data_IF_563279019765
#
_entry.id   IF_563279019765
#
_cell.length_a   1.000
_cell.length_b   1.000
_cell.length_c   1.000
_cell.angle_alpha   90.00
_cell.angle_beta   90.00
_cell.angle_gamma   90.00
#
_symmetry.space_group_name_H-M   'P 1'
#
loop_
_entity.id
_entity.type
_entity.pdbx_description
1 polymer ?
#
# COMPACT_ATOMS: atom_id res chain seq x y z
N UNK A 1 21.93 21.04 -11.06
CA UNK A 1 21.71 21.07 -9.39
C UNK A 1 20.53 20.99 -9.59
N UNK A 2 20.11 20.04 -8.27
CA UNK A 2 19.22 20.06 -7.88
C UNK A 2 18.28 18.51 -7.58
N UNK A 3 18.88 17.61 -6.66
CA UNK A 3 18.11 16.43 -6.10
C UNK A 3 16.65 16.74 -5.27
N UNK A 4 15.45 16.09 -5.80
CA UNK A 4 14.37 16.21 -4.90
C UNK A 4 13.85 14.60 -4.50
N UNK A 5 13.98 14.18 -3.32
CA UNK A 5 13.52 13.42 -2.26
C UNK A 5 12.76 12.51 -2.92
N UNK A 6 13.62 11.29 -2.85
CA UNK A 6 12.56 10.25 -3.05
C UNK A 6 12.34 9.16 -1.19
N UNK A 7 10.80 10.25 -0.98
CA UNK A 7 10.11 9.83 -0.19
C UNK A 7 9.83 7.97 0.36
N UNK A 8 10.39 7.74 1.51
CA UNK A 8 10.53 6.88 1.95
C UNK A 8 9.40 6.31 2.68
N UNK A 9 8.18 5.72 2.63
CA UNK A 9 6.88 6.01 2.89
C UNK A 9 6.98 4.29 3.80
N UNK A 10 7.72 3.90 5.18
CA UNK A 10 7.60 3.08 5.74
C UNK A 10 6.07 2.96 6.41
N UNK A 11 5.47 2.09 5.84
CA UNK A 11 3.59 1.65 6.01
C UNK A 11 3.83 0.94 7.52
N UNK A 12 4.42 1.03 8.26
CA UNK A 12 3.86 0.53 9.61
C UNK A 12 2.52 0.68 10.08
N UNK A 13 1.16 -0.26 9.78
CA UNK A 13 0.13 0.18 10.22
C UNK A 13 -0.19 -1.09 11.24
N UNK A 14 -0.05 -0.65 12.18
CA UNK A 14 -0.56 -1.80 13.40
C UNK A 14 -1.77 -0.96 13.94
N UNK A 15 -3.20 -1.49 13.54
CA UNK A 15 -3.96 -1.11 14.24
C UNK A 15 -4.75 -2.13 15.50
N UNK A 16 -4.88 -1.35 16.26
CA UNK A 16 -5.37 -1.76 17.49
C UNK A 16 -6.85 -1.68 17.47
N UNK A 17 -8.08 -2.48 18.11
CA UNK A 17 -9.15 -2.15 17.98
C UNK A 17 -9.76 -0.75 19.12
N UNK A 18 -10.59 -0.02 18.44
CA UNK A 18 -10.74 1.42 18.90
C UNK A 18 -12.61 0.37 19.22
N UNK A 19 -12.64 0.24 20.43
CA UNK A 19 -13.89 -0.41 21.89
C UNK A 19 -15.43 0.43 21.57
N UNK A 20 -15.01 1.85 21.66
CA UNK A 20 -16.36 2.62 21.38
C UNK A 20 -16.53 3.32 20.43
N UNK A 21 -17.44 3.08 19.43
CA UNK A 21 -18.49 3.55 18.77
C UNK A 21 -20.03 2.94 17.98
N UNK A 22 -20.57 2.24 19.06
CA UNK A 22 -21.76 2.10 18.99
C UNK A 22 -22.56 3.68 19.53
N UNK A 23 -22.76 4.57 18.75
CA UNK A 23 -23.82 5.75 18.26
C UNK A 23 -23.47 6.18 16.77
N UNK A 24 -24.79 6.46 16.57
CA UNK A 24 -25.07 6.62 14.60
C UNK A 24 -24.73 8.25 14.88
N UNK A 25 -24.52 8.65 13.10
CA UNK A 25 -25.04 9.82 12.78
C UNK A 25 -24.83 9.40 11.50
N UNK A 26 -26.14 9.97 10.82
CA UNK A 26 -26.30 10.40 9.57
C UNK A 26 -26.03 11.89 9.04
N UNK A 27 -24.86 12.21 8.22
CA UNK A 27 -24.68 13.68 8.06
C UNK A 27 -24.30 13.44 5.99
N UNK A 28 -25.05 13.59 5.39
CA UNK A 28 -24.32 13.92 3.88
C UNK A 28 -24.00 15.24 3.75
N UNK A 29 -22.56 14.76 2.86
CA UNK A 29 -21.79 16.06 2.22
C UNK A 29 -21.89 15.67 0.70
N UNK A 30 -21.88 16.11 -0.44
CA UNK A 30 -20.97 16.26 -1.71
C UNK A 30 -19.76 15.77 -2.06
N UNK A 31 -19.70 14.50 -1.43
CA UNK A 31 -18.47 13.48 -1.70
C UNK A 31 -18.18 12.43 -2.66
N UNK A 32 -18.48 13.20 -4.01
CA UNK A 32 -18.04 11.94 -4.87
C UNK A 32 -17.21 11.49 -4.98
N UNK A 33 -16.40 11.53 -3.88
CA UNK A 33 -15.35 9.74 -4.11
C UNK A 33 -15.67 8.95 -4.64
N UNK A 34 -15.81 8.89 -6.06
CA UNK A 34 -15.82 7.60 -6.94
C UNK A 34 -15.70 6.61 -5.96
N UNK A 35 -17.10 5.97 -5.47
CA UNK A 35 -17.23 4.44 -5.17
C UNK A 35 -16.64 3.67 -5.82
N UNK A 36 -15.35 3.61 -5.76
CA UNK A 36 -15.05 2.32 -6.31
C UNK A 36 -15.72 1.28 -5.38
N UNK A 37 -15.73 0.47 -6.44
CA UNK A 37 -16.79 -0.86 -5.44
C UNK A 37 -15.74 -1.37 -4.56
N UNK A 38 -16.33 -1.37 -3.26
CA UNK A 38 -15.38 -1.85 -2.50
C UNK A 38 -15.22 -3.10 -2.56
N UNK A 39 -14.64 -3.63 -3.26
CA UNK A 39 -14.55 -5.56 -3.89
C UNK A 39 -13.77 -6.18 -2.32
N UNK A 40 -14.94 -7.19 -1.61
CA UNK A 40 -15.18 -7.53 -0.32
C UNK A 40 -14.44 -9.33 -0.52
N UNK A 41 -14.10 -9.73 0.46
CA UNK A 41 -13.78 -11.16 0.31
C UNK A 41 -14.91 -11.93 -0.37
N UNK A 42 -14.41 -13.05 -0.90
CA UNK A 42 -14.68 -14.00 -1.59
C UNK A 42 -14.86 -13.41 -3.00
N UNK A 43 -14.94 -12.46 -3.18
CA UNK A 43 -15.13 -12.29 -4.80
C UNK A 43 -13.56 -12.25 -5.51
N UNK A 44 -13.92 -12.68 -6.54
CA UNK A 44 -12.38 -13.43 -7.56
C UNK A 44 -11.79 -11.89 -8.16
N UNK A 45 -10.84 -11.71 -7.71
CA UNK A 45 -10.47 -10.59 -9.04
C UNK A 45 -9.14 -11.04 -9.17
N UNK A 46 -8.55 -10.17 -10.46
CA UNK A 46 -7.20 -10.52 -10.93
C UNK A 46 -5.93 -10.07 -9.60
N UNK A 47 -5.03 -10.59 -9.68
CA UNK A 47 -4.09 -9.66 -8.28
C UNK A 47 -3.28 -8.28 -9.04
N UNK A 48 -3.50 -7.85 -8.20
CA UNK A 48 -3.12 -6.13 -8.56
C UNK A 48 -2.03 -5.87 -8.41
N UNK A 49 -0.99 -7.04 -8.27
CA UNK A 49 0.42 -6.74 -8.08
C UNK A 49 0.90 -7.41 -9.69
N UNK A 50 -0.12 -7.96 -11.07
CA UNK A 50 0.28 -8.31 -11.97
C UNK A 50 1.12 -7.22 -12.72
N UNK A 51 0.56 -6.08 -13.20
CA UNK A 51 1.32 -5.22 -13.75
C UNK A 51 2.97 -5.11 -13.32
N UNK A 52 3.17 -4.97 -12.33
CA UNK A 52 4.49 -4.73 -11.25
C UNK A 52 5.02 -5.88 -11.67
N UNK A 53 4.76 -6.97 -11.74
CA UNK A 53 6.04 -8.65 -11.98
C UNK A 53 5.90 -8.31 -13.36
N UNK A 54 4.58 -8.02 -14.52
CA UNK A 54 5.11 -8.27 -15.66
C UNK A 54 5.73 -7.34 -15.87
N UNK A 55 5.76 -6.25 -15.91
CA UNK A 55 6.52 -5.26 -16.27
C UNK A 55 8.17 -4.60 -16.03
N UNK A 56 8.52 -6.11 -14.92
CA UNK A 56 9.86 -5.92 -13.97
C UNK A 56 10.18 -4.95 -13.27
N UNK A 57 8.74 -3.95 -12.46
CA UNK A 57 8.77 -3.10 -11.93
C UNK A 57 8.81 -3.53 -10.41
N UNK A 58 7.99 -4.43 -9.93
CA UNK A 58 8.16 -5.09 -8.95
C UNK A 58 9.77 -5.55 -8.16
N UNK A 59 9.65 -4.92 -6.89
CA UNK A 59 10.78 -4.71 -6.10
C UNK A 59 10.99 -5.68 -5.42
N UNK A 60 12.18 -7.16 -6.21
CA UNK A 60 12.31 -7.72 -5.11
C UNK A 60 13.53 -7.51 -4.24
N UNK A 61 14.02 -8.53 -3.00
CA UNK A 61 14.58 -8.07 -2.59
C UNK A 61 16.25 -8.11 -2.88
N UNK A 62 16.40 -8.89 -3.89
CA UNK A 62 17.79 -8.54 -4.49
C UNK A 62 17.95 -7.32 -5.37
N UNK A 63 16.53 -6.90 -5.90
CA UNK A 63 16.77 -5.59 -6.59
C UNK A 63 17.20 -4.21 -5.65
N UNK A 64 16.96 -4.48 -4.06
CA UNK A 64 17.21 -3.53 -3.27
C UNK A 64 18.36 -3.24 -3.23
N UNK A 65 18.68 -2.16 -3.17
CA UNK A 65 20.73 -1.88 -3.33
C UNK A 65 20.65 -0.12 -2.39
N UNK A 66 21.56 -0.39 -1.37
CA UNK A 66 21.66 0.81 -0.43
C UNK A 66 23.23 0.78 -0.54
N UNK A 67 23.19 2.37 -0.34
CA UNK A 67 25.37 2.34 -0.04
C UNK A 67 25.58 1.27 1.60
N UNK A 68 26.71 0.91 1.18
CA UNK A 68 27.06 -0.21 2.06
C UNK A 68 26.53 -1.53 2.31
N UNK A 69 25.66 -2.00 1.50
CA UNK A 69 25.28 -3.36 1.51
C UNK A 69 26.70 -4.14 1.50
N UNK A 70 26.05 -5.22 2.25
CA UNK A 70 27.15 -6.25 2.24
C UNK A 70 26.08 -7.76 1.77
N UNK A 71 26.82 -8.60 1.02
CA UNK A 71 26.89 -9.59 0.50
C UNK A 71 27.19 -10.75 1.06
N UNK A 72 26.03 -11.85 1.74
CA UNK A 72 26.68 -13.01 2.17
C UNK A 72 26.66 -14.20 1.56
N UNK A 73 27.58 -14.97 1.93
CA UNK A 73 27.45 -16.66 0.90
C UNK A 73 26.82 -17.60 1.98
N UNK A 74 26.85 -18.76 2.27
CA UNK A 74 26.53 -19.94 2.73
C UNK A 74 27.44 -21.04 2.44
#
# INVERSE_FOLDING_TARGET
MSSDAATAANATSTSLPRIDALSGGSGGGPDQHLEQPRMGLGASLPAADTRAKTEGTFPYAADLWAEGLLWAAV
#
